data_IF_447548632692
#
_entry.id   IF_447548632692
#
_cell.length_a   1.000
_cell.length_b   1.000
_cell.length_c   1.000
_cell.angle_alpha   90.00
_cell.angle_beta   90.00
_cell.angle_gamma   90.00
#
_symmetry.space_group_name_H-M   'P 1'
#
loop_
_entity.id
_entity.type
_entity.pdbx_description
1 polymer ?
#
# COMPACT_ATOMS: atom_id res chain seq x y z
N UNK A 1 7.93 -10.44 6.27
CA UNK A 1 6.69 -9.59 6.15
C UNK A 1 5.50 -9.80 6.97
N UNK A 2 4.94 -8.74 8.14
CA UNK A 2 4.44 -8.67 8.75
C UNK A 2 2.85 -8.87 8.52
N UNK A 3 2.35 -9.03 6.87
CA UNK A 3 1.06 -9.57 7.08
C UNK A 3 0.96 -10.99 6.54
N UNK A 4 -0.57 -11.87 7.13
CA UNK A 4 -0.61 -13.22 6.50
C UNK A 4 0.00 -13.57 5.27
N UNK A 5 -0.51 -12.70 4.57
CA UNK A 5 0.00 -12.60 3.02
C UNK A 5 1.18 -11.85 2.50
N UNK A 6 1.87 -11.88 1.35
CA UNK A 6 2.47 -11.14 0.44
C UNK A 6 1.55 -10.59 0.15
N UNK A 7 1.50 -9.05 -0.56
CA UNK A 7 0.10 -8.76 -1.40
C UNK A 7 -0.82 -8.53 -0.62
N UNK A 8 -0.70 -8.06 -0.02
CA UNK A 8 -2.27 -8.20 1.30
C UNK A 8 -3.23 -7.18 0.76
N UNK A 9 -3.20 -6.23 -0.56
CA UNK A 9 -4.11 -6.02 -1.80
C UNK A 9 -4.72 -6.70 -2.58
N UNK A 10 -4.31 -8.07 -3.00
CA UNK A 10 -4.51 -9.06 -3.70
C UNK A 10 -5.39 -10.15 -3.15
N UNK A 11 -5.96 -10.83 -4.13
CA UNK A 11 -7.30 -11.96 -4.10
C UNK A 11 -5.70 -13.17 -3.52
N UNK A 12 -6.52 -13.52 -2.17
CA UNK A 12 -5.20 -14.88 -1.41
C UNK A 12 -5.02 -15.91 -2.46
N UNK A 13 -5.38 -16.00 -3.67
CA UNK A 13 -5.27 -17.09 -4.58
C UNK A 13 -4.50 -16.65 -5.28
N UNK A 14 -4.03 -15.60 -5.92
CA UNK A 14 -3.03 -14.90 -6.33
C UNK A 14 -1.50 -14.70 -5.23
N UNK A 15 -2.29 -14.03 -4.58
CA UNK A 15 -0.63 -13.80 -3.50
C UNK A 15 -0.05 -15.14 -2.92
N UNK A 16 -0.83 -16.16 -2.96
CA UNK A 16 -0.47 -17.94 -2.85
C UNK A 16 0.33 -18.73 -4.10
N UNK A 17 -0.16 -18.08 -5.26
CA UNK A 17 0.61 -18.82 -6.03
C UNK A 17 1.70 -18.07 -6.41
N UNK A 18 2.13 -17.19 -6.53
CA UNK A 18 2.96 -16.04 -6.06
C UNK A 18 4.35 -16.43 -5.30
N UNK A 19 3.53 -16.49 -4.12
CA UNK A 19 4.56 -16.99 -2.88
C UNK A 19 5.29 -18.58 -3.47
N UNK A 20 4.13 -19.24 -4.19
CA UNK A 20 5.08 -20.42 -4.70
C UNK A 20 5.67 -20.34 -5.58
N UNK A 21 5.68 -19.87 -6.71
CA UNK A 21 6.80 -19.59 -7.44
C UNK A 21 8.25 -18.67 -7.22
N UNK A 22 7.94 -18.20 -6.38
CA UNK A 22 9.40 -17.46 -5.71
C UNK A 22 9.87 -18.41 -4.77
N UNK A 23 8.97 -19.33 -4.03
CA UNK A 23 9.93 -20.64 -3.03
C UNK A 23 10.72 -21.47 -3.92
N UNK A 24 9.90 -21.66 -5.07
CA UNK A 24 10.37 -22.80 -6.04
C UNK A 24 12.16 -22.14 -6.74
N UNK A 25 12.41 -20.91 -6.80
CA UNK A 25 13.01 -20.30 -6.70
C UNK A 25 14.39 -19.77 -6.09
N UNK A 26 13.88 -20.79 -4.50
CA UNK A 26 14.71 -20.41 -3.63
C UNK A 26 15.07 -19.30 -2.54
N UNK A 27 13.93 -18.78 -2.75
CA UNK A 27 13.62 -17.47 -2.17
C UNK A 27 12.40 -18.09 -0.66
N UNK A 28 13.08 -17.36 0.66
CA UNK A 28 12.12 -17.99 1.33
C UNK A 28 11.65 -16.95 2.09
N UNK A 29 10.60 -17.04 2.38
CA UNK A 29 9.34 -16.32 2.45
C UNK A 29 8.65 -16.42 4.33
N UNK A 30 8.65 -15.41 4.83
CA UNK A 30 8.68 -15.24 6.59
C UNK A 30 7.69 -14.52 6.47
N UNK A 31 5.92 -15.07 6.44
CA UNK A 31 5.15 -14.29 6.42
C UNK A 31 4.37 -14.20 8.34
N UNK A 32 3.53 -12.91 8.90
CA UNK A 32 3.49 -13.10 9.96
C UNK A 32 4.57 -12.81 11.18
N UNK A 33 6.14 -12.04 10.40
CA UNK A 33 7.20 -12.07 10.79
C UNK A 33 7.37 -10.47 11.07
N UNK A 34 7.58 -9.98 12.30
CA UNK A 34 8.04 -8.95 13.43
C UNK A 34 9.38 -8.68 12.90
N UNK A 35 10.01 -7.59 11.95
CA UNK A 35 11.57 -7.48 12.52
C UNK A 35 11.67 -6.86 13.72
N UNK A 36 12.75 -7.32 14.09
CA UNK A 36 12.55 -6.62 16.40
C UNK A 36 14.18 -5.77 16.01
N UNK A 37 15.58 -6.51 15.41
CA UNK A 37 16.38 -5.75 15.28
C UNK A 37 16.70 -6.01 14.17
N UNK A 38 17.94 -5.21 13.79
CA UNK A 38 18.98 -5.57 12.21
C UNK A 38 20.36 -5.61 12.78
N UNK A 39 21.02 -6.12 13.85
CA UNK A 39 22.34 -5.22 13.87
C UNK A 39 23.59 -6.36 12.87
N UNK A 40 25.02 -5.60 13.10
CA UNK A 40 25.71 -5.46 11.71
C UNK A 40 27.02 -5.91 12.60
N UNK A 41 27.78 -7.17 12.34
CA UNK A 41 29.37 -7.78 12.73
C UNK A 41 30.06 -8.15 11.78
N UNK A 42 31.26 -7.19 11.32
CA UNK A 42 32.31 -8.07 10.46
C UNK A 42 31.15 -7.97 8.85
N UNK A 43 30.82 -7.28 8.53
CA UNK A 43 29.82 -7.22 7.39
C UNK A 43 28.85 -7.92 6.96
N UNK A 44 28.56 -9.02 8.07
CA UNK A 44 27.64 -9.38 7.84
C UNK A 44 26.01 -9.11 8.90
N UNK A 45 25.25 -9.15 8.37
CA UNK A 45 24.13 -8.48 9.04
C UNK A 45 22.70 -9.99 9.60
N UNK A 46 22.65 -9.56 11.19
CA UNK A 46 21.64 -10.77 11.87
C UNK A 46 20.59 -9.78 11.81
N UNK A 47 19.69 -10.42 11.43
CA UNK A 47 17.99 -9.78 10.88
C UNK A 47 17.11 -10.95 12.52
N UNK A 48 17.13 -10.29 13.14
CA UNK A 48 16.08 -10.76 14.13
C UNK A 48 14.38 -10.10 14.43
N UNK A 49 13.68 -11.17 13.96
CA UNK A 49 12.38 -11.28 14.03
C UNK A 49 11.77 -12.04 15.04
N UNK A 50 10.04 -11.67 15.66
CA UNK A 50 9.08 -12.45 16.07
C UNK A 50 8.44 -13.50 15.19
N UNK A 51 7.99 -14.47 15.34
CA UNK A 51 7.27 -15.26 14.17
C UNK A 51 6.06 -15.85 15.05
N UNK A 52 4.86 -16.05 15.37
CA UNK A 52 4.24 -16.97 16.37
C UNK A 52 4.46 -17.29 17.48
N UNK A 53 4.91 -16.34 18.33
CA UNK A 53 5.52 -15.76 19.49
C UNK A 53 6.72 -16.48 19.62
N UNK A 54 7.32 -16.56 18.46
CA UNK A 54 9.08 -17.30 18.60
C UNK A 54 9.96 -16.60 18.13
N UNK A 55 10.89 -16.00 18.57
CA UNK A 55 12.36 -15.23 18.07
C UNK A 55 12.90 -16.28 16.95
N UNK A 56 13.13 -15.86 15.87
CA UNK A 56 13.85 -16.21 15.23
C UNK A 56 15.10 -14.97 14.49
N UNK A 57 16.05 -16.12 13.91
CA UNK A 57 17.26 -15.06 13.42
C UNK A 57 17.82 -15.45 11.90
N UNK A 58 17.84 -15.26 11.21
CA UNK A 58 18.35 -14.84 9.72
C UNK A 58 20.02 -14.11 9.47
N UNK A 59 20.72 -14.69 8.75
CA UNK A 59 22.52 -13.43 8.59
C UNK A 59 21.85 -13.57 7.38
N UNK A 60 22.79 -12.71 6.83
CA UNK A 60 22.84 -11.99 5.30
C UNK A 60 23.72 -11.34 4.72
N UNK A 61 24.60 -10.60 4.21
CA UNK A 61 25.30 -9.53 3.70
C UNK A 61 24.71 -8.56 3.54
N UNK A 62 23.67 -8.93 2.64
CA UNK A 62 22.63 -7.64 2.61
C UNK A 62 21.38 -7.15 3.12
N UNK A 63 20.88 -6.14 3.31
CA UNK A 63 19.57 -6.19 4.16
C UNK A 63 19.14 -4.76 2.93
N UNK A 64 17.95 -5.53 2.59
CA UNK A 64 16.97 -3.93 2.03
C UNK A 64 15.32 -3.44 2.48
N UNK A 65 15.80 -2.85 3.48
CA UNK A 65 14.05 -2.19 3.80
C UNK A 65 13.27 -1.94 2.72
N UNK A 66 12.15 -2.67 3.13
CA UNK A 66 11.20 -2.62 1.76
C UNK A 66 9.81 -2.43 2.69
N UNK A 67 9.46 -2.05 3.72
CA UNK A 67 8.31 -2.31 4.71
C UNK A 67 7.18 -1.59 4.36
N UNK A 68 7.20 -0.81 3.54
CA UNK A 68 6.02 0.10 2.87
C UNK A 68 6.25 1.40 3.22
N UNK A 69 5.31 2.04 2.95
CA UNK A 69 5.33 3.71 2.77
C UNK A 69 4.40 4.12 3.61
N UNK A 70 4.64 5.60 4.00
CA UNK A 70 3.97 6.25 4.95
C UNK A 70 3.75 7.88 4.20
N UNK A 71 2.31 8.48 4.23
CA UNK A 71 2.40 9.48 3.82
C UNK A 71 3.48 10.59 4.54
N UNK A 72 3.98 11.61 3.82
CA UNK A 72 4.99 12.71 4.11
C UNK A 72 4.33 13.92 4.53
N UNK A 73 3.68 14.23 6.09
CA UNK A 73 2.72 15.10 6.25
C UNK A 73 3.27 15.95 7.57
N UNK A 74 4.89 15.61 8.21
CA UNK A 74 5.39 15.90 8.76
C UNK A 74 6.08 17.54 8.87
N UNK A 75 6.26 17.97 7.47
CA UNK A 75 7.00 19.21 7.59
C UNK A 75 6.13 20.48 6.63
N UNK A 76 4.38 19.76 6.55
CA UNK A 76 3.30 20.75 6.05
C UNK A 76 3.10 22.07 6.96
N UNK A 77 3.55 21.69 8.49
CA UNK A 77 2.47 22.78 9.43
C UNK A 77 1.14 22.67 9.12
N UNK A 78 0.62 21.62 8.97
CA UNK A 78 -0.91 21.40 8.62
C UNK A 78 -2.07 21.68 9.40
N UNK A 79 -1.42 21.25 10.81
CA UNK A 79 -2.38 22.05 11.95
C UNK A 79 -2.85 23.42 12.22
N UNK A 80 -1.91 24.40 11.46
CA UNK A 80 -1.46 25.49 11.87
C UNK A 80 -2.43 26.16 11.13
N UNK A 81 -2.54 25.65 9.81
CA UNK A 81 -3.82 26.16 8.73
C UNK A 81 -5.19 25.00 8.67
N UNK A 82 -4.97 24.56 9.54
CA UNK A 82 -6.30 23.82 10.12
C UNK A 82 -6.62 22.63 9.15
N UNK A 83 -5.98 22.04 8.59
CA UNK A 83 -6.32 20.49 7.88
C UNK A 83 -6.05 19.63 8.40
N UNK A 84 -7.08 18.63 8.16
CA UNK A 84 -7.65 17.52 8.61
C UNK A 84 -6.22 16.38 8.06
N UNK A 85 -6.06 15.54 8.88
CA UNK A 85 -5.14 14.39 8.52
C UNK A 85 -4.64 13.50 9.80
N UNK A 86 -4.42 12.43 9.53
CA UNK A 86 -4.26 11.11 10.21
C UNK A 86 -2.30 11.16 9.48
N UNK A 87 -2.08 9.78 10.54
CA UNK A 87 -1.00 9.04 10.39
C UNK A 87 -1.08 8.48 8.78
N UNK A 88 -2.25 8.30 8.21
CA UNK A 88 -2.22 7.63 6.73
C UNK A 88 -1.78 8.63 5.80
N UNK A 89 -2.46 10.13 6.25
CA UNK A 89 -2.39 10.83 5.08
C UNK A 89 -3.31 12.02 5.18
N UNK A 90 -3.44 13.40 4.55
CA UNK A 90 -4.51 14.33 4.48
C UNK A 90 -5.76 13.55 3.97
N UNK A 91 -6.68 14.12 5.03
CA UNK A 91 -8.36 13.60 5.09
C UNK A 91 -8.53 14.19 3.52
N UNK A 92 -9.50 13.64 2.54
CA UNK A 92 -9.95 14.25 1.58
C UNK A 92 -11.30 13.72 1.17
N UNK A 93 -11.94 14.49 0.72
CA UNK A 93 -13.42 13.97 -0.23
C UNK A 93 -12.97 12.82 -1.39
N UNK A 94 -13.35 11.67 -1.00
CA UNK A 94 -12.91 10.81 -2.05
C UNK A 94 -13.30 11.24 -3.66
N UNK A 95 -14.27 11.73 -4.02
CA UNK A 95 -14.91 12.21 -5.28
C UNK A 95 -14.05 13.21 -5.65
N UNK A 96 -13.67 14.04 -5.27
CA UNK A 96 -13.16 15.28 -5.45
C UNK A 96 -11.66 15.86 -4.88
N UNK A 97 -11.08 14.94 -4.50
CA UNK A 97 -9.76 15.03 -3.56
C UNK A 97 -9.43 16.57 -3.09
N UNK A 98 -10.68 17.22 -2.31
CA UNK A 98 -10.54 17.82 -1.69
C UNK A 98 -10.77 17.99 -0.42
N UNK A 99 -9.61 18.83 0.06
CA UNK A 99 -9.59 18.68 2.06
C UNK A 99 -11.14 19.40 2.46
N UNK A 100 -10.58 19.58 4.14
CA UNK A 100 -11.66 20.35 4.39
C UNK A 100 -11.57 21.68 4.82
N UNK A 101 -10.50 22.21 4.13
CA UNK A 101 -10.49 23.85 3.40
C UNK A 101 -10.98 23.59 1.88
N UNK A 102 -11.89 24.28 1.49
CA UNK A 102 -12.86 24.51 -0.22
C UNK A 102 -11.56 24.54 -1.38
N UNK A 103 -10.59 25.40 -0.52
CA UNK A 103 -9.09 25.60 -1.90
C UNK A 103 -8.30 24.89 -1.96
N UNK A 104 -8.43 23.88 -1.22
CA UNK A 104 -6.82 23.17 -0.82
C UNK A 104 -7.28 21.30 -1.11
N UNK A 105 -6.67 21.01 -2.57
CA UNK A 105 -6.74 19.43 -2.53
C UNK A 105 -5.62 18.54 -2.27
N UNK A 106 -5.75 17.59 -1.71
CA UNK A 106 -4.65 16.69 -1.64
C UNK A 106 -4.74 15.35 -2.68
N UNK A 107 -3.23 15.39 -3.69
CA UNK A 107 -3.24 14.00 -4.73
C UNK A 107 -2.09 13.44 -4.52
N UNK A 108 -2.13 12.09 -4.37
CA UNK A 108 -1.20 11.13 -4.70
C UNK A 108 -0.83 10.45 -3.12
N UNK A 109 0.42 10.58 -3.07
CA UNK A 109 0.39 9.43 -1.75
C UNK A 109 0.59 9.97 -0.15
N UNK A 110 0.09 11.36 -0.63
CA UNK A 110 -0.03 12.61 0.76
C UNK A 110 -1.59 12.17 1.24
N UNK A 111 -2.37 11.73 0.38
CA UNK A 111 -3.72 11.63 0.81
C UNK A 111 -3.55 10.25 1.91
N UNK A 112 -2.81 9.18 1.35
CA UNK A 112 -2.87 7.81 1.85
C UNK A 112 -3.70 6.83 1.46
N UNK A 113 -4.31 7.23 -0.26
CA UNK A 113 -5.46 6.43 -0.32
C UNK A 113 -5.22 4.99 -1.30
N UNK A 114 -4.40 5.56 -2.55
CA UNK A 114 -3.80 4.83 -2.95
C UNK A 114 -2.20 5.51 -3.55
N UNK A 115 -0.81 4.71 -3.04
CA UNK A 115 0.47 5.27 -3.44
C UNK A 115 1.04 4.49 -4.56
N UNK A 116 0.17 4.96 -5.90
CA UNK A 116 0.51 4.60 -7.15
C UNK A 116 0.76 6.09 -7.90
N UNK A 117 2.10 6.03 -9.05
CA UNK A 117 2.04 6.94 -9.51
C UNK A 117 0.91 7.77 -10.80
N UNK A 118 0.20 6.24 -11.46
CA UNK A 118 -0.94 6.64 -12.06
C UNK A 118 -2.55 7.02 -11.40
N UNK A 119 -2.41 6.43 -10.03
CA UNK A 119 -3.78 6.96 -9.29
C UNK A 119 -3.52 8.45 -8.79
N UNK A 120 -1.89 8.92 -8.58
CA UNK A 120 -1.91 10.13 -8.10
C UNK A 120 -2.19 11.35 -9.60
N UNK A 121 -2.28 10.68 -10.65
CA UNK A 121 -2.58 11.14 -12.07
C UNK A 121 -4.46 11.71 -12.10
N UNK A 122 -4.37 10.43 -12.08
CA UNK A 122 -6.14 10.51 -12.35
C UNK A 122 -6.96 11.21 -11.16
N UNK A 123 -6.28 11.56 -9.37
CA UNK A 123 -6.68 11.99 -8.46
C UNK A 123 -6.14 13.72 -9.34
N UNK A 124 -5.08 13.96 -9.37
CA UNK A 124 -5.37 15.57 -10.18
C UNK A 124 -5.92 15.87 -11.26
N UNK A 125 -6.11 14.80 -11.80
CA UNK A 125 -7.36 15.03 -13.18
C UNK A 125 -8.81 15.39 -12.04
N UNK A 126 -9.23 14.87 -11.01
CA UNK A 126 -10.65 14.44 -10.91
C UNK A 126 -10.43 16.11 -9.82
N UNK A 127 -9.13 16.36 -9.66
CA UNK A 127 -9.08 17.68 -8.47
C UNK A 127 -9.25 18.80 -9.59
N UNK A 128 -8.39 18.84 -10.59
CA UNK A 128 -8.37 19.95 -12.09
C UNK A 128 -9.74 20.16 -11.74
N UNK A 129 -10.94 19.19 -12.25
CA UNK A 129 -12.22 19.07 -13.05
C UNK A 129 -13.43 19.47 -12.04
N UNK A 130 -13.19 19.04 -10.60
CA UNK A 130 -13.68 19.87 -9.92
C UNK A 130 -13.66 21.62 -9.28
N UNK A 131 -12.39 21.89 -9.73
CA UNK A 131 -11.76 22.96 -9.61
C UNK A 131 -12.80 23.67 -10.72
N UNK A 132 -12.92 23.64 -11.99
CA UNK A 132 -12.78 23.82 -12.78
C UNK A 132 -14.83 23.48 -13.30
N UNK A 133 -15.81 23.12 -12.28
CA UNK A 133 -17.00 23.10 -12.39
C UNK A 133 -17.25 21.93 -13.10
N UNK A 134 -15.95 20.83 -13.79
CA UNK A 134 -16.55 20.21 -15.10
C UNK A 134 -16.78 18.97 -14.37
N UNK A 135 -18.18 18.00 -14.61
CA UNK A 135 -18.24 16.31 -14.09
C UNK A 135 -17.59 15.76 -15.45
N UNK A 136 -16.90 14.50 -14.26
CA UNK A 136 -16.21 13.90 -15.43
C UNK A 136 -16.37 12.11 -14.50
N UNK A 137 -16.12 11.82 -15.34
CA UNK A 137 -16.54 9.88 -15.23
C UNK A 137 -15.52 8.97 -14.85
N UNK A 138 -14.53 9.62 -14.21
CA UNK A 138 -13.34 8.92 -13.37
C UNK A 138 -13.96 8.31 -12.41
N UNK A 139 -13.88 7.06 -12.52
CA UNK A 139 -13.99 6.05 -11.76
C UNK A 139 -13.03 6.06 -10.25
N UNK A 140 -12.56 6.45 -9.41
CA UNK A 140 -11.04 6.00 -8.52
C UNK A 140 -10.75 4.97 -7.90
N UNK A 141 -12.17 4.53 -7.51
CA UNK A 141 -12.23 3.15 -7.14
C UNK A 141 -11.54 1.88 -8.05
N UNK A 142 -11.64 2.14 -9.23
CA UNK A 142 -11.22 1.01 -10.18
C UNK A 142 -9.99 1.53 -11.13
N UNK A 143 -8.72 1.44 -9.97
CA UNK A 143 -7.48 1.51 -10.49
C UNK A 143 -6.67 0.73 -10.17
N UNK A 144 -5.93 0.06 -11.30
CA UNK A 144 -4.98 -0.81 -11.87
C UNK A 144 -3.87 -0.85 -10.86
N UNK A 145 -3.56 -1.77 -10.41
CA UNK A 145 -2.56 -2.38 -9.34
C UNK A 145 -1.48 -3.65 -9.96
N UNK A 146 -0.40 -3.05 -10.34
CA UNK A 146 0.55 -4.38 -10.83
C UNK A 146 2.42 -4.27 -10.12
N UNK A 147 2.61 -5.85 -9.42
CA UNK A 147 3.70 -6.22 -8.98
C UNK A 147 4.26 -6.78 -10.11
N UNK A 148 5.46 -5.97 -10.61
CA UNK A 148 6.75 -6.25 -11.65
C UNK A 148 7.11 -7.89 -10.82
N UNK A 149 6.93 -8.98 -10.76
CA UNK A 149 7.89 -9.81 -10.10
C UNK A 149 7.60 -10.66 -11.35
N UNK A 150 8.37 -12.04 -10.56
CA UNK A 150 8.69 -13.08 -12.10
C UNK A 150 7.71 -14.30 -11.65
N UNK A 151 6.10 -14.81 -11.95
CA UNK A 151 5.57 -14.17 -12.26
C UNK A 151 5.04 -12.78 -11.97
N UNK A 152 4.79 -12.14 -13.09
CA UNK A 152 3.95 -10.30 -12.60
C UNK A 152 2.78 -10.95 -11.62
N UNK A 153 2.05 -9.88 -11.23
CA UNK A 153 1.17 -9.90 -10.46
C UNK A 153 0.09 -8.37 -10.95
N UNK A 154 -1.29 -8.81 -11.11
CA UNK A 154 -1.93 -7.74 -11.52
C UNK A 154 -3.28 -7.84 -11.06
N UNK A 155 -4.09 -6.56 -10.70
CA UNK A 155 -5.62 -6.48 -9.91
C UNK A 155 -5.76 -5.56 -10.46
N UNK A 156 -7.24 -5.50 -10.03
CA UNK A 156 -8.35 -3.62 -10.79
C UNK A 156 -9.35 -4.44 -9.98
N UNK A 157 -10.26 -3.30 -9.26
CA UNK A 157 -11.10 -2.91 -8.28
C UNK A 157 -11.28 -4.38 -7.36
N UNK A 158 -12.33 -4.67 -6.65
CA UNK A 158 -12.90 -5.07 -5.27
C UNK A 158 -12.03 -6.59 -5.41
N UNK A 159 -11.89 -7.00 -4.58
CA UNK A 159 -10.98 -8.67 -4.17
C UNK A 159 -12.13 -9.36 -3.81
N UNK A 160 -12.23 -11.24 -3.83
CA UNK A 160 -12.96 -11.58 -3.42
C UNK A 160 -13.72 -11.23 -2.05
N UNK A 161 -12.00 -10.90 -0.91
CA UNK A 161 -12.53 -10.40 0.07
C UNK A 161 -13.43 -9.40 0.40
N UNK A 162 -12.99 -8.22 -0.29
CA UNK A 162 -13.90 -7.14 -0.18
C UNK A 162 -15.34 -7.51 -0.95
N UNK A 163 -15.75 -8.35 -1.98
CA UNK A 163 -17.03 -8.46 -2.16
C UNK A 163 -17.32 -9.23 -1.17
N UNK A 164 -17.19 -10.16 -0.62
CA UNK A 164 -17.54 -10.81 0.69
C UNK A 164 -18.14 -9.80 1.54
N UNK A 165 -17.14 -9.08 2.08
CA UNK A 165 -17.44 -8.20 3.09
C UNK A 165 -18.61 -7.21 2.70
N UNK A 166 -18.79 -6.81 1.92
CA UNK A 166 -19.98 -5.73 0.94
C UNK A 166 -21.27 -6.47 0.94
N UNK A 167 -21.43 -7.80 1.11
CA UNK A 167 -22.47 -8.76 0.54
C UNK A 167 -22.43 -8.78 -1.02
N UNK A 168 -21.55 -8.34 -1.71
CA UNK A 168 -21.99 -8.88 -2.63
C UNK A 168 -22.03 -10.19 -3.49
N UNK A 169 -23.21 -10.64 -3.89
CA UNK A 169 -22.67 -12.13 -4.70
C UNK A 169 -21.52 -12.67 -5.50
N UNK A 170 -20.20 -13.16 -5.47
CA UNK A 170 -19.49 -13.38 -6.78
C UNK A 170 -19.54 -14.85 -7.03
N UNK A 171 -19.38 -15.18 -8.45
CA UNK A 171 -18.84 -16.43 -9.01
C UNK A 171 -17.41 -16.78 -9.65
N UNK A 172 -17.19 -17.31 -8.18
CA UNK A 172 -15.52 -17.04 -8.74
C UNK A 172 -15.48 -18.90 -9.80
#
# INVERSE_FOLDING_TARGET
EYFKEILPRFDSDLSKRLKQSLGKRGIEINTQAQVTAIEENDGVYKVSFTRKGKEETVEADKVLMAVGRKANVGSLNLADVGIEFTPRGIVVDEKTMQTNIPHIYAVGDINGKMMLAHAATFQGIVALDHIMGIENGINLSVMPAAVFTSPEAASVGMTEEDCKDAGIPIRA
#
